data_IF_962942095689
#
_entry.id   IF_962942095689
#
_cell.length_a   1.000
_cell.length_b   1.000
_cell.length_c   1.000
_cell.angle_alpha   90.00
_cell.angle_beta   90.00
_cell.angle_gamma   90.00
#
_symmetry.space_group_name_H-M   'P 1'
#
loop_
_entity.id
_entity.type
_entity.pdbx_description
1 polymer ?
#
# COMPACT_ATOMS: atom_id res chain seq x y z
N UNK A 1 -4.87 8.59 -16.63
CA UNK A 1 -4.33 9.74 -15.33
C UNK A 1 -4.06 9.41 -14.15
N UNK A 2 -3.07 9.22 -13.76
CA UNK A 2 -2.68 8.70 -12.23
C UNK A 2 -2.63 9.57 -11.28
N UNK A 3 -3.44 9.87 -10.33
CA UNK A 3 -3.74 10.81 -9.46
C UNK A 3 -2.90 9.69 -8.05
N UNK A 4 -1.97 10.17 -7.44
CA UNK A 4 -1.22 9.56 -5.90
C UNK A 4 -2.09 11.01 -4.86
N UNK A 5 -2.69 9.84 -3.95
CA UNK A 5 -3.56 10.94 -3.05
C UNK A 5 -2.36 10.18 -1.61
N UNK A 6 -1.87 11.31 -1.27
CA UNK A 6 -0.05 11.53 -0.63
C UNK A 6 -0.13 11.65 0.94
N UNK A 7 -0.41 11.02 1.32
CA UNK A 7 -0.52 11.76 3.32
C UNK A 7 0.32 12.21 3.51
N UNK A 8 0.93 13.75 4.04
CA UNK A 8 2.44 14.21 4.35
C UNK A 8 2.16 14.28 5.52
N UNK A 9 2.94 13.40 6.62
CA UNK A 9 3.39 13.53 8.08
C UNK A 9 4.61 13.57 8.08
N UNK A 10 5.58 13.01 8.92
CA UNK A 10 7.00 12.97 9.13
C UNK A 10 7.88 12.47 8.52
N UNK A 11 6.83 11.89 6.81
CA UNK A 11 8.59 11.05 6.02
C UNK A 11 8.89 11.81 4.78
N UNK A 12 9.56 11.76 4.36
CA UNK A 12 9.96 12.54 2.78
C UNK A 12 10.06 10.78 1.98
N UNK A 13 10.98 10.46 2.45
CA UNK A 13 11.65 9.21 1.10
C UNK A 13 10.41 8.49 1.06
N UNK A 14 9.59 7.54 1.89
CA UNK A 14 8.60 6.48 1.74
C UNK A 14 7.44 7.08 0.67
N UNK A 15 7.34 8.57 0.93
CA UNK A 15 6.55 9.16 -0.10
C UNK A 15 6.49 9.27 -1.97
N UNK A 16 7.65 9.60 -2.20
CA UNK A 16 8.64 9.92 -3.47
C UNK A 16 9.37 8.92 -4.10
N UNK A 17 10.05 8.50 -3.19
CA UNK A 17 11.40 7.31 -3.73
C UNK A 17 11.19 6.30 -4.26
N UNK A 18 9.63 5.45 -3.95
CA UNK A 18 9.57 4.54 -4.79
C UNK A 18 8.89 4.74 -5.62
N UNK A 19 8.06 5.45 -5.96
CA UNK A 19 7.80 6.16 -7.45
C UNK A 19 8.95 6.31 -8.65
N UNK A 20 9.94 7.08 -7.99
CA UNK A 20 11.04 7.13 -9.03
C UNK A 20 11.87 6.07 -8.93
N UNK A 21 12.07 5.41 -7.92
CA UNK A 21 12.41 4.06 -7.70
C UNK A 21 12.09 2.92 -9.09
N UNK A 22 10.63 2.83 -8.98
CA UNK A 22 9.97 1.97 -9.78
C UNK A 22 9.42 2.39 -11.01
N UNK A 23 9.84 3.73 -11.28
CA UNK A 23 9.70 4.28 -12.62
C UNK A 23 8.09 4.20 -12.94
N UNK A 24 6.88 4.88 -11.80
CA UNK A 24 5.93 4.77 -11.66
C UNK A 24 5.72 5.96 -12.76
N UNK A 25 4.35 5.77 -13.50
CA UNK A 25 3.87 7.35 -14.23
C UNK A 25 2.54 7.70 -13.14
N UNK A 26 3.14 9.46 -12.89
CA UNK A 26 2.34 9.94 -11.81
C UNK A 26 2.03 11.18 -12.61
N UNK A 27 0.90 11.21 -12.92
CA UNK A 27 0.40 12.73 -13.38
C UNK A 27 0.08 13.58 -12.62
N UNK A 28 -1.10 13.55 -11.75
CA UNK A 28 -1.25 14.08 -10.46
C UNK A 28 -0.65 13.83 -8.67
N UNK A 29 -0.63 14.42 -8.20
CA UNK A 29 -0.53 14.22 -6.52
C UNK A 29 -1.29 15.08 -5.70
N UNK A 30 -1.94 14.66 -5.24
CA UNK A 30 -2.98 15.26 -3.91
C UNK A 30 -2.11 15.29 -2.74
N UNK A 31 -1.53 16.15 -2.11
CA UNK A 31 -0.52 15.85 -0.63
C UNK A 31 -1.81 16.41 0.21
N UNK A 32 -2.14 15.58 1.12
CA UNK A 32 -2.85 15.76 2.24
C UNK A 32 -2.36 16.00 3.29
N UNK A 33 -2.63 17.68 4.46
CA UNK A 33 -1.80 18.17 4.95
C UNK A 33 -2.38 18.15 6.13
N UNK A 34 -1.92 17.78 7.46
CA UNK A 34 -2.86 17.50 8.79
C UNK A 34 -2.68 19.29 9.18
N UNK A 35 -4.04 19.08 9.89
CA UNK A 35 -4.06 20.59 10.60
C UNK A 35 -3.87 21.14 11.90
N UNK A 36 -4.22 19.34 12.73
CA UNK A 36 -3.74 19.31 14.22
C UNK A 36 -2.44 19.38 14.71
N UNK A 37 -1.55 20.04 15.52
CA UNK A 37 -0.64 19.67 16.23
C UNK A 37 -0.22 21.06 16.96
N UNK A 38 0.87 21.06 17.82
CA UNK A 38 1.78 22.09 17.99
C UNK A 38 2.35 22.90 16.52
N UNK A 39 2.27 24.29 17.18
CA UNK A 39 3.22 25.70 16.04
C UNK A 39 3.80 25.03 15.48
N UNK A 40 4.85 24.09 16.08
CA UNK A 40 6.13 23.51 15.60
C UNK A 40 5.79 22.20 14.75
N UNK A 41 4.62 21.50 14.49
CA UNK A 41 4.63 20.46 13.80
C UNK A 41 3.59 20.98 12.63
N UNK A 42 2.85 21.96 12.59
CA UNK A 42 2.45 22.05 11.95
C UNK A 42 3.33 22.99 10.49
N UNK A 43 4.60 24.21 11.47
CA UNK A 43 5.58 24.50 10.54
C UNK A 43 6.27 23.59 9.76
N UNK A 44 6.59 22.20 10.69
CA UNK A 44 7.56 21.15 9.76
C UNK A 44 6.55 20.50 8.77
N UNK A 45 5.19 20.33 9.09
CA UNK A 45 4.49 19.61 8.10
C UNK A 45 4.69 20.49 6.55
N UNK A 46 4.37 21.68 7.03
CA UNK A 46 3.84 22.51 5.89
C UNK A 46 5.66 22.59 4.86
N UNK A 47 6.46 22.66 5.79
CA UNK A 47 7.82 22.78 5.01
C UNK A 47 8.41 21.42 4.41
N UNK A 48 7.68 20.21 5.05
CA UNK A 48 8.37 18.97 3.92
C UNK A 48 6.88 19.10 2.93
N UNK A 49 5.81 19.49 3.31
CA UNK A 49 4.99 19.54 2.14
C UNK A 49 5.24 20.45 0.70
N UNK A 50 5.67 21.69 1.36
CA UNK A 50 6.78 22.75 0.01
C UNK A 50 7.55 21.49 -0.88
N UNK A 51 8.49 21.29 0.18
CA UNK A 51 10.02 20.20 -0.55
C UNK A 51 9.34 19.12 -1.25
N UNK A 52 8.11 18.18 -0.81
CA UNK A 52 7.47 17.59 -1.88
C UNK A 52 6.56 17.48 -2.79
N UNK A 53 5.85 18.89 -3.10
CA UNK A 53 5.36 19.36 -4.01
C UNK A 53 6.09 19.81 -4.95
N UNK A 54 7.61 20.54 -4.47
CA UNK A 54 8.55 21.02 -5.84
C UNK A 54 9.54 19.56 -6.21
N UNK A 55 9.58 18.83 -5.20
CA UNK A 55 10.19 17.74 -5.69
C UNK A 55 9.37 16.70 -6.63
N UNK A 56 7.61 16.40 -6.35
CA UNK A 56 6.98 16.26 -7.39
C UNK A 56 7.25 16.41 -9.13
N UNK A 57 6.85 17.64 -8.82
CA UNK A 57 6.96 18.39 -10.01
C UNK A 57 8.09 18.56 -10.64
N UNK A 58 9.42 18.59 -10.31
CA UNK A 58 10.56 18.51 -10.90
C UNK A 58 11.14 16.82 -11.06
N UNK A 59 11.04 16.10 -10.51
CA UNK A 59 11.32 14.47 -10.90
C UNK A 59 10.57 14.11 -11.47
N UNK A 60 9.44 14.01 -11.60
CA UNK A 60 8.07 13.10 -11.85
C UNK A 60 7.07 13.98 -12.78
N UNK A 61 7.11 15.15 -12.93
CA UNK A 61 6.43 16.08 -13.57
C UNK A 61 5.29 16.38 -13.63
N UNK A 62 4.95 15.77 -11.83
CA UNK A 62 3.65 15.51 -11.82
C UNK A 62 2.63 17.03 -11.06
N UNK A 63 1.68 17.16 -11.65
CA UNK A 63 0.54 18.75 -10.89
C UNK A 63 0.47 18.13 -9.67
N UNK A 64 0.47 19.19 -8.82
CA UNK A 64 0.43 18.86 -7.12
C UNK A 64 -0.77 19.89 -6.83
N UNK A 65 -1.62 19.25 -6.03
CA UNK A 65 -2.66 20.23 -4.67
C UNK A 65 -2.34 19.83 -3.67
N UNK A 66 -2.85 20.76 -2.81
CA UNK A 66 -2.81 20.37 -1.61
C UNK A 66 -4.63 20.67 -0.83
N UNK A 67 -4.53 19.51 0.09
CA UNK A 67 -5.31 19.33 0.28
C UNK A 67 -5.65 19.18 2.00
N UNK A 68 -6.27 19.95 2.73
CA UNK A 68 -6.12 19.87 4.25
C UNK A 68 -7.10 19.21 4.86
N UNK A 69 -6.40 18.52 5.78
CA UNK A 69 -7.35 17.55 6.45
C UNK A 69 -7.43 18.06 8.00
N UNK A 70 -8.33 18.18 8.13
CA UNK A 70 -9.14 19.25 9.37
C UNK A 70 -8.74 18.84 10.55
N UNK A 71 -8.86 17.40 10.88
CA UNK A 71 -8.67 16.42 12.28
C UNK A 71 -8.29 15.36 11.97
N UNK A 72 -7.14 14.88 12.13
CA UNK A 72 -6.40 13.77 11.74
C UNK A 72 -6.75 12.48 12.92
N UNK A 73 -7.22 13.45 13.66
CA UNK A 73 -8.13 11.88 14.61
C UNK A 73 -9.17 11.57 14.59
N UNK A 74 -10.01 12.01 13.39
CA UNK A 74 -11.19 11.96 13.17
C UNK A 74 -11.36 11.13 12.38
N UNK A 75 -11.51 10.07 12.57
CA UNK A 75 -11.68 8.89 10.99
C UNK A 75 -13.14 9.48 10.53
N UNK A 76 -13.88 9.20 10.97
CA UNK A 76 -15.54 9.30 10.07
C UNK A 76 -15.49 10.44 9.44
N UNK A 77 -14.83 11.78 9.73
CA UNK A 77 -14.22 13.00 8.74
C UNK A 77 -13.65 12.76 7.44
N UNK A 78 -12.63 12.38 8.13
CA UNK A 78 -11.36 11.61 7.53
C UNK A 78 -12.07 10.61 6.38
N UNK A 79 -12.67 9.69 6.70
CA UNK A 79 -13.35 8.47 5.96
C UNK A 79 -14.38 9.43 4.46
N UNK A 80 -15.18 10.30 5.03
CA UNK A 80 -16.09 11.25 4.30
C UNK A 80 -15.38 11.72 3.27
N UNK A 81 -14.09 12.27 3.91
CA UNK A 81 -13.49 13.11 2.65
C UNK A 81 -12.59 12.44 1.82
N UNK A 82 -11.89 11.16 2.25
CA UNK A 82 -11.56 10.22 1.40
C UNK A 82 -12.62 9.66 0.42
N UNK A 83 -13.73 9.07 0.55
CA UNK A 83 -14.84 8.86 0.10
C UNK A 83 -15.05 9.86 -1.35
N UNK A 84 -15.57 11.06 -0.78
CA UNK A 84 -15.68 12.17 -1.70
C UNK A 84 -14.32 12.31 -2.86
N UNK A 85 -13.14 12.65 -2.51
CA UNK A 85 -11.72 12.83 -3.02
C UNK A 85 -11.96 12.14 -4.40
N UNK A 86 -11.68 10.62 -3.71
CA UNK A 86 -11.33 9.06 -4.46
C UNK A 86 -11.89 9.37 -5.75
N UNK A 87 -13.40 9.05 -5.52
CA UNK A 87 -14.66 9.15 -6.30
C UNK A 87 -14.64 10.59 -7.57
N UNK A 88 -14.21 11.93 -7.00
CA UNK A 88 -13.37 13.26 -7.66
C UNK A 88 -12.69 12.74 -9.15
N UNK A 89 -11.82 12.11 -8.51
CA UNK A 89 -10.71 11.59 -9.06
C UNK A 89 -10.71 10.42 -10.01
N UNK A 90 -11.55 9.79 -10.00
CA UNK A 90 -11.97 8.48 -10.57
C UNK A 90 -13.01 8.91 -11.86
N UNK A 91 -13.67 9.81 -11.65
CA UNK A 91 -15.22 10.54 -12.57
C UNK A 91 -14.42 11.87 -13.12
N UNK A 92 -13.16 12.23 -13.04
CA UNK A 92 -12.08 13.42 -13.67
C UNK A 92 -11.86 12.82 -15.06
N UNK A 93 -11.72 11.61 -15.58
CA UNK A 93 -11.88 11.19 -16.93
C UNK A 93 -12.15 9.55 -16.99
N UNK A 94 -12.39 9.17 -18.25
CA UNK A 94 -12.92 7.46 -18.05
C UNK A 94 -11.32 6.90 -18.09
N UNK A 95 -10.39 7.22 -18.29
CA UNK A 95 -9.11 5.92 -17.82
C UNK A 95 -8.67 6.66 -16.67
N UNK A 96 -9.10 7.27 -15.46
CA UNK A 96 -8.41 7.92 -14.24
C UNK A 96 -8.18 6.55 -13.35
N UNK A 97 -7.08 6.78 -12.70
CA UNK A 97 -6.58 5.61 -11.40
C UNK A 97 -6.17 6.21 -10.81
N UNK A 98 -6.20 5.74 -9.38
CA UNK A 98 -6.16 6.55 -8.07
C UNK A 98 -5.54 5.35 -7.16
N UNK A 99 -4.15 5.99 -6.46
CA UNK A 99 -3.45 5.26 -5.90
C UNK A 99 -3.33 6.07 -4.64
N UNK A 100 -3.57 5.51 -3.46
CA UNK A 100 -3.49 5.88 -2.34
C UNK A 100 -3.10 5.70 -1.39
N UNK A 101 -1.45 6.66 -1.15
CA UNK A 101 -0.72 5.85 -0.39
C UNK A 101 -0.76 6.03 1.47
N UNK A 102 -0.86 5.09 2.05
CA UNK A 102 -0.90 4.88 3.45
C UNK A 102 0.17 5.07 4.85
N UNK A 103 1.28 5.02 3.91
CA UNK A 103 2.54 5.39 4.69
C UNK A 103 2.71 6.11 5.62
N UNK A 104 2.57 7.60 5.79
CA UNK A 104 3.23 8.31 6.78
C UNK A 104 2.15 8.95 7.37
N UNK A 105 1.02 8.92 7.07
CA UNK A 105 -0.24 9.92 8.31
C UNK A 105 -0.58 9.13 9.82
N UNK A 106 -1.10 9.97 10.44
CA UNK A 106 -1.47 9.32 11.85
C UNK A 106 -2.48 8.27 11.15
N UNK A 107 -2.83 7.16 12.25
CA UNK A 107 -3.44 5.88 11.53
C UNK A 107 -4.57 6.40 11.59
N UNK A 108 -5.20 6.92 11.98
CA UNK A 108 -7.09 7.08 11.39
C UNK A 108 -7.43 7.28 10.47
N UNK A 109 -6.61 8.00 9.59
CA UNK A 109 -6.16 9.03 8.59
C UNK A 109 -6.02 7.56 7.54
N UNK A 110 -5.12 7.26 7.79
CA UNK A 110 -4.49 6.08 6.86
C UNK A 110 -5.42 4.74 6.96
N UNK A 111 -6.25 4.82 7.62
CA UNK A 111 -7.03 3.58 7.48
C UNK A 111 -8.62 4.18 6.92
N UNK A 112 -8.86 5.38 7.09
CA UNK A 112 -10.07 6.24 6.59
C UNK A 112 -9.94 5.89 5.16
N UNK A 113 -8.73 6.25 4.91
CA UNK A 113 -8.70 6.44 3.15
C UNK A 113 -8.35 5.26 2.73
N UNK A 114 -7.94 3.69 3.46
CA UNK A 114 -7.84 2.53 2.88
C UNK A 114 -9.65 2.37 2.88
N UNK A 115 -9.88 2.48 4.17
CA UNK A 115 -11.07 1.77 4.15
C UNK A 115 -12.15 2.56 3.30
N UNK A 116 -11.95 3.87 2.78
CA UNK A 116 -12.83 4.75 1.30
C UNK A 116 -12.84 3.68 0.24
N UNK A 117 -11.40 3.38 -0.35
CA UNK A 117 -10.74 3.49 -1.23
C UNK A 117 -11.21 1.78 -1.63
N UNK A 118 -11.69 1.01 -0.62
CA UNK A 118 -12.01 -0.25 -0.64
C UNK A 118 -13.50 -0.38 -0.24
N UNK A 119 -14.01 0.61 -0.19
CA UNK A 119 -16.05 0.71 -0.01
C UNK A 119 -15.97 0.63 -1.42
N UNK A 120 -15.09 1.74 -2.07
CA UNK A 120 -15.69 2.39 -3.64
C UNK A 120 -15.39 1.44 -4.58
N UNK A 121 -14.06 0.45 -4.48
CA UNK A 121 -14.01 -0.66 -4.95
C UNK A 121 -14.74 -1.81 -5.01
N UNK A 122 -15.87 -1.99 -3.62
CA UNK A 122 -16.33 -2.83 -3.50
C UNK A 122 -17.77 -2.31 -4.51
N UNK A 123 -18.21 -1.02 -4.07
CA UNK A 123 -19.52 -0.33 -4.69
C UNK A 123 -19.68 -0.50 -6.35
N UNK A 124 -18.24 0.21 -7.09
CA UNK A 124 -17.87 0.41 -7.95
C UNK A 124 -17.12 -0.46 -8.77
N UNK A 125 -17.76 -1.77 -8.96
CA UNK A 125 -16.91 -3.34 -9.52
C UNK A 125 -16.16 -2.47 -10.52
N UNK A 126 -16.49 -2.29 -11.59
CA UNK A 126 -15.86 -1.72 -12.70
C UNK A 126 -14.90 -1.17 -12.97
N UNK A 127 -14.56 -0.10 -12.02
CA UNK A 127 -13.53 1.02 -11.30
C UNK A 127 -12.72 0.00 -10.54
N UNK A 128 -12.94 -1.26 -9.82
CA UNK A 128 -11.86 -1.78 -9.17
C UNK A 128 -10.21 -1.65 -9.84
N UNK A 129 -10.32 -2.04 -10.61
CA UNK A 129 -8.81 -2.25 -11.20
C UNK A 129 -8.09 -0.87 -11.11
N UNK A 130 -8.66 0.25 -11.55
CA UNK A 130 -8.25 1.76 -11.50
C UNK A 130 -7.94 2.15 -9.97
N UNK A 131 -8.11 1.43 -8.78
CA UNK A 131 -8.20 1.97 -7.21
C UNK A 131 -6.80 1.01 -6.52
N UNK A 132 -6.00 1.78 -6.11
CA UNK A 132 -4.66 1.15 -5.94
C UNK A 132 -4.77 1.77 -4.32
N UNK A 133 -4.70 1.30 -3.40
CA UNK A 133 -4.31 1.36 -1.59
C UNK A 133 -2.65 -0.03 -1.92
N UNK A 134 -1.73 1.72 -1.39
CA UNK A 134 -0.93 0.96 -1.01
C UNK A 134 0.51 1.38 0.07
N UNK A 135 1.16 0.60 0.40
CA UNK A 135 2.50 0.76 1.90
C UNK A 135 3.60 0.98 1.46
N UNK A 136 4.79 1.70 1.67
CA UNK A 136 6.05 1.77 1.18
C UNK A 136 6.91 1.70 2.65
N UNK A 137 7.59 0.34 3.28
CA UNK A 137 8.61 0.08 3.78
C UNK A 137 9.14 0.87 3.96
N UNK A 138 10.18 1.42 5.07
CA UNK A 138 11.58 2.08 5.59
C UNK A 138 12.33 0.97 5.22
N UNK A 139 13.09 1.89 5.20
CA UNK A 139 14.93 0.83 5.12
C UNK A 139 15.18 1.26 6.89
N UNK A 140 15.37 2.29 7.50
CA UNK A 140 15.51 2.42 8.81
C UNK A 140 14.60 3.65 9.26
N UNK A 141 14.72 3.63 10.53
CA UNK A 141 13.65 4.23 11.57
C UNK A 141 14.41 5.15 12.52
N UNK A 142 14.70 6.77 12.02
CA UNK A 142 15.33 7.23 12.59
C UNK A 142 14.83 8.17 14.39
N UNK A 143 14.01 7.21 14.78
CA UNK A 143 13.08 7.31 16.44
C UNK A 143 14.14 6.71 17.43
N UNK A 144 14.74 6.16 16.90
CA UNK A 144 15.86 5.13 18.02
C UNK A 144 16.96 5.95 17.89
N UNK A 145 17.45 6.21 16.79
CA UNK A 145 18.50 7.02 17.02
C UNK A 145 18.67 8.21 17.80
N UNK A 146 17.76 9.12 17.49
CA UNK A 146 17.00 10.23 18.23
C UNK A 146 16.86 9.41 19.71
N UNK A 147 16.13 8.57 20.24
CA UNK A 147 16.19 8.23 21.57
C UNK A 147 17.91 7.93 22.28
N UNK A 148 18.49 7.50 21.36
CA UNK A 148 19.92 6.73 21.91
C UNK A 148 20.50 7.89 21.80
N UNK A 149 20.65 9.08 21.16
CA UNK A 149 21.76 10.77 21.18
C UNK A 149 20.98 11.07 22.40
N UNK A 150 19.89 11.11 22.45
CA UNK A 150 18.59 11.81 23.58
C UNK A 150 19.37 11.41 24.86
N UNK A 151 19.85 9.75 24.54
CA UNK A 151 19.68 9.53 26.18
C UNK A 151 21.96 9.86 26.64
N UNK A 152 22.56 9.73 25.46
CA UNK A 152 23.70 9.86 25.43
C UNK A 152 24.12 11.55 25.80
N UNK A 153 23.37 12.65 25.34
CA UNK A 153 23.66 13.83 25.92
C UNK A 153 22.92 14.39 26.78
N UNK A 154 22.16 13.56 27.63
CA UNK A 154 21.27 13.19 28.77
C UNK A 154 22.91 12.93 30.16
N UNK A 155 23.60 11.69 29.46
CA UNK A 155 24.64 11.45 30.54
C UNK A 155 25.59 12.52 30.44
N UNK A 156 25.95 12.85 29.12
CA UNK A 156 27.31 14.10 29.14
C UNK A 156 26.57 15.46 29.90
N UNK A 157 25.32 15.79 29.99
CA UNK A 157 24.98 16.69 31.09
C UNK A 157 24.73 16.06 32.06
N UNK A 158 24.49 15.12 32.72
CA UNK A 158 24.81 15.00 34.03
C UNK A 158 26.26 14.85 34.18
N UNK A 159 27.07 13.87 33.86
CA UNK A 159 28.75 14.29 33.77
C UNK A 159 29.10 15.65 34.29
N UNK A 160 28.59 16.98 33.64
CA UNK A 160 28.78 18.40 33.31
C UNK A 160 28.43 18.70 35.10
N UNK A 161 26.90 18.37 35.31
CA UNK A 161 26.22 18.78 36.54
C UNK A 161 26.78 18.18 37.95
N UNK A 162 27.51 17.30 37.76
CA UNK A 162 28.29 16.67 38.97
C UNK A 162 30.03 17.42 38.97
N UNK A 163 29.79 18.23 38.33
CA UNK A 163 31.49 18.72 37.88
C UNK A 163 32.67 17.80 38.00
N UNK A 164 32.15 16.79 37.13
CA UNK A 164 33.05 15.60 36.70
C UNK A 164 34.08 15.93 35.45
N UNK A 165 35.42 16.48 35.43
CA UNK A 165 36.16 16.81 34.26
C UNK A 165 35.47 16.34 33.23
N UNK A 166 34.68 17.03 32.04
CA UNK A 166 34.31 16.11 31.13
C UNK A 166 35.29 16.32 29.66
N UNK A 167 36.17 16.09 28.58
CA UNK A 167 36.92 16.48 27.60
C UNK A 167 36.13 17.15 26.74
N UNK A 168 36.73 18.60 26.13
CA UNK A 168 36.27 18.99 25.17
C UNK A 168 35.47 18.26 23.46
N UNK A 169 36.55 17.33 23.85
CA UNK A 169 36.60 16.40 22.07
C UNK A 169 35.02 15.75 22.41
N UNK A 170 34.44 15.53 23.54
CA UNK A 170 33.14 14.64 23.78
C UNK A 170 32.55 15.29 23.83
N UNK A 171 32.35 16.35 24.43
CA UNK A 171 31.13 18.03 24.17
C UNK A 171 31.02 17.99 22.70
N UNK A 172 32.16 17.96 21.75
CA UNK A 172 32.16 18.36 20.86
C UNK A 172 31.57 17.01 19.29
N UNK A 173 31.70 16.05 19.93
CA UNK A 173 31.01 14.71 19.58
C UNK A 173 30.18 14.51 19.55
N UNK A 174 29.48 14.94 20.34
CA UNK A 174 28.06 14.84 21.28
C UNK A 174 27.01 16.50 20.59
N UNK A 175 27.78 17.57 20.16
CA UNK A 175 27.13 18.25 19.32
C UNK A 175 27.45 17.91 18.12
N UNK A 176 28.27 17.62 17.60
CA UNK A 176 28.48 17.05 15.97
C UNK A 176 27.71 16.06 15.24
N UNK A 177 27.39 14.96 16.15
CA UNK A 177 26.03 13.79 16.14
C UNK A 177 25.07 14.27 16.22
N UNK A 178 24.55 15.18 17.18
CA UNK A 178 23.13 15.78 17.35
C UNK A 178 22.93 16.42 16.03
N UNK A 179 23.25 17.53 15.76
CA UNK A 179 23.69 18.02 14.79
C UNK A 179 23.12 17.42 13.16
N UNK A 180 24.39 16.39 12.99
CA UNK A 180 23.85 15.70 12.15
C UNK A 180 22.93 14.95 11.48
N UNK A 181 21.85 14.31 13.16
CA UNK A 181 21.08 13.47 13.10
C UNK A 181 19.60 14.72 13.10
N UNK A 182 19.74 15.68 13.45
CA UNK A 182 18.88 17.08 13.34
C UNK A 182 18.93 17.05 11.36
N UNK A 183 19.88 17.16 11.29
CA UNK A 183 19.78 17.76 9.40
C UNK A 183 19.20 16.64 8.93
N UNK A 184 19.67 15.03 9.26
CA UNK A 184 18.49 14.32 8.81
C UNK A 184 17.43 14.30 8.93
N UNK A 185 16.71 14.07 10.17
CA UNK A 185 15.48 14.42 9.75
C UNK A 185 14.83 15.48 9.76
N UNK A 186 15.44 16.53 9.67
CA UNK A 186 14.70 17.51 8.81
C UNK A 186 14.93 17.70 7.43
N UNK A 187 15.87 16.73 6.68
CA UNK A 187 16.19 16.21 5.13
C UNK A 187 14.87 15.29 4.69
N UNK A 188 15.41 14.87 5.48
CA UNK A 188 14.28 13.31 5.54
C UNK A 188 13.10 12.83 6.38
N UNK A 189 12.92 13.41 7.36
CA UNK A 189 11.76 12.83 8.59
C UNK A 189 12.26 11.73 9.12
N UNK A 190 11.49 11.27 9.70
CA UNK A 190 11.52 10.24 10.97
C UNK A 190 11.78 8.59 10.49
N UNK A 191 11.94 8.67 8.83
CA UNK A 191 11.95 7.09 8.24
C UNK A 191 12.96 7.92 7.20
N UNK A 192 13.98 6.95 7.01
CA UNK A 192 15.06 6.58 5.74
C UNK A 192 14.85 5.58 4.63
N UNK A 193 14.95 5.71 3.71
CA UNK A 193 14.46 5.11 2.15
C UNK A 193 13.24 4.53 1.95
N UNK A 194 13.32 3.81 1.03
CA UNK A 194 12.25 2.78 1.10
C UNK A 194 13.06 1.36 0.38
N UNK A 195 11.88 0.55 1.51
CA UNK A 195 12.78 -0.85 0.96
C UNK A 195 12.00 -1.68 -0.33
N UNK A 196 13.08 -2.29 -1.18
CA UNK A 196 12.48 -3.39 -1.62
C UNK A 196 11.84 -4.64 -0.76
N UNK A 197 10.36 -4.65 -1.43
CA UNK A 197 9.99 -5.97 -0.86
C UNK A 197 9.60 -6.90 -2.16
N UNK A 198 10.12 -8.04 -2.58
CA UNK A 198 9.34 -8.88 -3.63
C UNK A 198 9.63 -8.44 -4.99
N UNK A 199 10.51 -7.32 -5.53
CA UNK A 199 10.72 -7.05 -6.67
C UNK A 199 10.47 -5.11 -6.59
N UNK A 200 9.76 -4.81 -5.83
CA UNK A 200 8.83 -3.50 -5.76
C UNK A 200 9.17 -2.65 -4.56
N UNK A 201 9.18 -1.23 -4.32
CA UNK A 201 9.21 -0.31 -3.66
C UNK A 201 7.98 -0.42 -3.09
N UNK A 202 6.81 -0.36 -3.49
CA UNK A 202 5.35 0.05 -3.48
C UNK A 202 5.20 -1.65 -2.84
N UNK A 203 4.55 -2.11 -1.62
CA UNK A 203 3.44 -3.02 -1.51
C UNK A 203 2.02 -2.40 -1.60
N UNK A 204 1.17 -3.49 -2.40
CA UNK A 204 -0.43 -2.78 -2.69
C UNK A 204 -0.95 -3.87 -2.08
N UNK A 205 -1.86 -3.13 -1.16
CA UNK A 205 -3.04 -3.91 -0.07
C UNK A 205 -4.23 -4.13 -1.07
N UNK A 206 -3.88 -5.69 -1.48
CA UNK A 206 -5.26 -5.82 -2.03
C UNK A 206 -6.26 -6.25 -1.40
N UNK A 207 -7.55 -6.21 -2.30
CA UNK A 207 -9.08 -5.98 -1.53
C UNK A 207 -9.77 -7.73 -1.88
N UNK A 208 -10.52 -7.98 -1.11
CA UNK A 208 -11.57 -8.95 -2.13
C UNK A 208 -12.51 -8.55 -1.87
N UNK A 209 -14.08 -9.02 -2.64
CA UNK A 209 -14.82 -9.30 -2.47
C UNK A 209 -15.18 -9.85 -1.53
N UNK A 210 -15.76 -9.41 -0.52
CA UNK A 210 -17.13 -10.03 1.15
C UNK A 210 -17.65 -10.91 0.20
N UNK A 211 -17.37 -11.45 -0.96
CA UNK A 211 -18.55 -12.59 -1.10
C UNK A 211 -18.20 -14.22 -1.05
N UNK A 212 -19.01 -14.87 -0.07
CA UNK A 212 -18.40 -15.96 0.28
C UNK A 212 -18.62 -17.04 -0.78
N UNK A 213 -17.00 -17.55 -1.11
CA UNK A 213 -16.45 -18.96 -1.94
C UNK A 213 -17.28 -19.79 -1.90
N UNK A 214 -17.85 -20.32 -3.15
CA UNK A 214 -18.52 -21.63 -3.00
C UNK A 214 -18.17 -22.86 -2.98
N UNK A 215 -18.08 -23.95 -2.80
CA UNK A 215 -17.29 -25.18 -3.10
C UNK A 215 -16.61 -25.32 -3.82
N UNK A 216 -17.22 -25.23 -5.03
CA UNK A 216 -16.85 -25.80 -6.05
C UNK A 216 -15.89 -24.35 -6.87
N UNK A 217 -16.17 -23.29 -6.40
CA UNK A 217 -15.32 -22.03 -6.34
C UNK A 217 -13.93 -22.38 -5.99
N UNK A 218 -13.95 -23.03 -4.92
CA UNK A 218 -12.75 -23.34 -3.88
C UNK A 218 -11.50 -24.09 -4.51
N UNK A 219 -12.56 -25.03 -4.66
CA UNK A 219 -11.81 -26.45 -5.81
C UNK A 219 -11.00 -25.59 -7.04
N UNK A 220 -11.55 -24.64 -7.80
CA UNK A 220 -10.85 -23.96 -8.56
C UNK A 220 -9.70 -23.19 -8.13
N UNK A 221 -9.95 -22.47 -7.00
CA UNK A 221 -8.68 -21.82 -6.59
C UNK A 221 -7.79 -22.13 -6.17
N UNK A 222 -8.21 -23.30 -5.53
CA UNK A 222 -6.72 -24.36 -4.72
C UNK A 222 -6.27 -24.83 -6.32
N UNK A 223 -6.71 -25.21 -7.36
CA UNK A 223 -6.19 -25.95 -8.65
C UNK A 223 -5.02 -24.70 -8.72
N UNK A 224 -5.67 -23.65 -9.54
CA UNK A 224 -4.92 -22.14 -9.53
C UNK A 224 -3.49 -22.37 -8.48
N UNK A 225 -3.76 -22.29 -7.27
CA UNK A 225 -2.49 -22.44 -6.31
C UNK A 225 -1.55 -23.27 -6.27
N UNK A 226 -1.83 -24.29 -7.18
CA UNK A 226 -0.99 -25.87 -6.69
C UNK A 226 -0.64 -25.43 -8.57
N UNK A 227 -1.17 -25.03 -9.32
CA UNK A 227 -0.59 -25.45 -10.56
C UNK A 227 -0.46 -23.72 -11.74
N UNK A 228 -0.20 -22.75 -10.54
CA UNK A 228 0.34 -21.70 -11.33
C UNK A 228 -0.93 -20.81 -12.18
N UNK A 229 -0.52 -21.04 -13.02
CA UNK A 229 -1.27 -20.16 -14.49
C UNK A 229 -1.78 -21.18 -15.91
N UNK A 230 -2.53 -21.09 -16.12
CA UNK A 230 -3.05 -21.71 -17.26
C UNK A 230 -3.67 -21.03 -18.70
N UNK A 231 -2.71 -21.48 -19.49
CA UNK A 231 -2.85 -20.91 -20.80
C UNK A 231 -4.35 -20.42 -21.37
N UNK A 232 -5.54 -21.22 -20.93
CA UNK A 232 -6.97 -21.25 -21.45
C UNK A 232 -7.91 -21.84 -20.34
N UNK A 233 -8.64 -21.08 -20.05
CA UNK A 233 -10.23 -21.80 -19.09
C UNK A 233 -10.34 -22.92 -19.30
N UNK A 234 -10.33 -23.86 -20.78
CA UNK A 234 -10.61 -24.67 -21.00
C UNK A 234 -9.39 -25.77 -20.65
N UNK A 235 -8.16 -25.74 -20.35
CA UNK A 235 -6.98 -26.01 -20.19
C UNK A 235 -7.14 -26.53 -18.70
N UNK A 236 -7.74 -25.27 -18.09
CA UNK A 236 -7.87 -25.39 -16.16
C UNK A 236 -8.93 -26.51 -16.11
N UNK A 237 -10.27 -26.46 -17.15
CA UNK A 237 -11.52 -27.43 -16.85
C UNK A 237 -10.55 -28.89 -17.45
N UNK A 238 -9.79 -28.92 -17.77
CA UNK A 238 -9.50 -30.39 -18.07
C UNK A 238 -8.78 -31.05 -16.90
N UNK A 239 -7.40 -29.60 -16.56
CA UNK A 239 -6.70 -30.44 -15.24
C UNK A 239 -7.47 -30.89 -14.12
N UNK A 240 -8.41 -30.01 -14.07
CA UNK A 240 -9.65 -30.28 -12.71
C UNK A 240 -10.47 -31.16 -13.03
N UNK A 241 -11.03 -31.92 -14.32
CA UNK A 241 -11.70 -32.97 -14.32
C UNK A 241 -10.36 -34.04 -14.14
N UNK A 242 -9.23 -33.98 -14.60
CA UNK A 242 -8.49 -35.56 -14.18
C UNK A 242 -8.04 -35.45 -12.76
N UNK A 243 -7.88 -34.36 -12.17
CA UNK A 243 -8.08 -34.10 -10.59
C UNK A 243 -8.87 -34.44 -9.13
N UNK A 244 -9.73 -34.67 -10.10
CA UNK A 244 -11.29 -34.87 -9.14
C UNK A 244 -11.71 -36.56 -9.73
N UNK A 245 -11.16 -37.00 -10.63
CA UNK A 245 -11.87 -38.35 -10.97
C UNK A 245 -13.00 -37.86 -11.57
N UNK A 246 -13.28 -36.60 -12.26
CA UNK A 246 -14.69 -36.19 -12.83
C UNK A 246 -14.45 -36.73 -14.49
N UNK A 247 -15.48 -36.89 -15.25
CA UNK A 247 -15.66 -36.76 -16.74
C UNK A 247 -15.50 -35.56 -17.15
N UNK A 248 -14.01 -35.59 -18.34
CA UNK A 248 -14.18 -33.98 -18.74
C UNK A 248 -15.68 -33.86 -20.14
N UNK A 249 -16.71 -33.58 -19.64
CA UNK A 249 -17.64 -33.02 -20.55
C UNK A 249 -18.10 -31.89 -20.88
N UNK A 250 -18.64 -31.41 -21.88
CA UNK A 250 -19.03 -30.15 -22.29
C UNK A 250 -19.78 -29.35 -21.03
N UNK A 251 -20.73 -30.19 -20.64
CA UNK A 251 -21.49 -29.60 -18.94
C UNK A 251 -20.14 -29.28 -18.09
N UNK A 252 -19.60 -30.08 -18.16
CA UNK A 252 -18.43 -29.59 -16.73
C UNK A 252 -17.42 -28.52 -17.28
N UNK A 253 -16.78 -28.61 -18.34
CA UNK A 253 -16.55 -27.34 -18.81
C UNK A 253 -16.84 -26.19 -19.17
N UNK A 254 -18.73 -26.15 -19.27
CA UNK A 254 -19.34 -24.83 -18.88
C UNK A 254 -19.27 -24.47 -17.59
N UNK A 255 -19.52 -25.75 -16.34
CA UNK A 255 -19.81 -25.12 -14.68
C UNK A 255 -18.35 -24.18 -14.59
N UNK A 256 -17.32 -24.94 -15.15
CA UNK A 256 -15.56 -24.42 -14.95
C UNK A 256 -15.42 -22.51 -14.99
N UNK A 257 -15.95 -22.64 -16.61
CA UNK A 257 -16.33 -21.11 -17.44
C UNK A 257 -17.12 -20.48 -16.72
N UNK A 258 -18.19 -21.05 -16.33
CA UNK A 258 -18.90 -20.33 -15.55
C UNK A 258 -18.40 -19.35 -13.82
N UNK A 259 -17.84 -20.54 -12.97
CA UNK A 259 -17.43 -19.86 -11.82
C UNK A 259 -15.97 -19.15 -11.87
N UNK A 260 -15.54 -19.18 -13.06
CA UNK A 260 -14.07 -18.70 -13.25
C UNK A 260 -14.54 -17.04 -13.72
N UNK A 261 -15.36 -16.56 -14.81
CA UNK A 261 -16.32 -15.64 -15.03
C UNK A 261 -16.60 -15.02 -13.56
N UNK A 262 -17.23 -15.97 -12.66
CA UNK A 262 -17.62 -14.84 -11.47
C UNK A 262 -16.90 -14.82 -10.23
N UNK A 263 -15.29 -15.43 -10.25
CA UNK A 263 -14.40 -15.58 -9.79
C UNK A 263 -13.51 -14.87 -9.99
N UNK A 264 -13.47 -14.36 -11.63
CA UNK A 264 -12.67 -12.99 -12.45
C UNK A 264 -13.06 -11.56 -11.56
N UNK A 265 -12.99 -10.78 -12.65
CA UNK A 265 -12.54 -9.12 -12.25
C UNK A 265 -14.07 -8.81 -12.38
N UNK A 266 -15.08 -8.65 -12.96
CA UNK A 266 -16.17 -8.42 -12.61
C UNK A 266 -17.18 -9.52 -11.78
N UNK A 267 -16.35 -10.06 -11.06
CA UNK A 267 -17.39 -11.20 -9.72
C UNK A 267 -17.10 -11.03 -8.48
N UNK A 268 -16.20 -11.47 -8.13
CA UNK A 268 -14.98 -11.28 -6.53
C UNK A 268 -13.73 -11.47 -6.77
N UNK A 269 -12.93 -11.24 -7.91
CA UNK A 269 -11.50 -10.74 -8.46
C UNK A 269 -10.52 -11.49 -7.70
N UNK A 270 -10.69 -12.50 -7.30
CA UNK A 270 -9.47 -13.61 -6.78
C UNK A 270 -9.07 -14.02 -8.26
N UNK A 271 -9.31 -14.20 -9.54
CA UNK A 271 -8.94 -14.66 -10.80
C UNK A 271 -8.66 -13.59 -11.53
N UNK A 272 -7.71 -13.25 -12.22
CA UNK A 272 -7.19 -12.56 -13.37
C UNK A 272 -7.02 -13.27 -14.85
N UNK A 273 -7.35 -12.64 -15.92
CA UNK A 273 -7.57 -12.63 -16.62
C UNK A 273 -6.61 -11.73 -17.97
N UNK A 274 -5.66 -12.27 -18.65
CA UNK A 274 -5.26 -11.50 -18.96
C UNK A 274 -4.83 -12.22 -21.50
N UNK A 275 -5.48 -10.97 -22.11
CA UNK A 275 -5.62 -11.28 -23.41
C UNK A 275 -4.27 -12.05 -23.80
N UNK A 276 -4.40 -13.32 -24.24
CA UNK A 276 -3.78 -13.64 -25.35
C UNK A 276 -3.65 -14.52 -26.22
N UNK A 277 -3.48 -13.38 -27.64
CA UNK A 277 -4.38 -13.85 -29.13
C UNK A 277 -5.48 -14.23 -28.80
N UNK A 278 -5.76 -15.48 -28.65
CA UNK A 278 -7.41 -15.63 -29.18
C UNK A 278 -7.67 -16.28 -27.65
N UNK A 279 -7.11 -16.60 -26.76
CA UNK A 279 -7.02 -16.94 -25.37
C UNK A 279 -7.17 -15.63 -24.21
N UNK A 280 -7.54 -16.50 -23.14
CA UNK A 280 -7.51 -15.47 -21.64
C UNK A 280 -6.59 -16.74 -20.93
N UNK A 281 -5.65 -16.28 -20.51
CA UNK A 281 -4.38 -16.92 -19.94
C UNK A 281 -5.34 -16.33 -18.17
N UNK A 282 -5.63 -17.45 -17.41
CA UNK A 282 -6.20 -17.76 -16.09
C UNK A 282 -5.20 -17.91 -15.37
N UNK A 283 -5.23 -17.10 -14.20
CA UNK A 283 -4.09 -17.38 -12.87
C UNK A 283 -4.85 -16.69 -11.61
N UNK A 284 -4.72 -17.21 -10.86
CA UNK A 284 -5.22 -16.27 -9.06
C UNK A 284 -4.30 -14.49 -9.30
N UNK A 285 -5.38 -13.75 -8.64
CA UNK A 285 -5.11 -12.68 -8.75
C UNK A 285 -4.52 -12.55 -7.57
N UNK A 286 -3.97 -11.19 -6.85
CA UNK A 286 -3.07 -11.73 -5.47
C UNK A 286 -3.77 -11.78 -4.49
N UNK A 287 -5.28 -11.69 -4.34
CA UNK A 287 -6.14 -11.99 -3.71
C UNK A 287 -6.51 -13.29 -3.46
N UNK A 288 -6.23 -13.61 -4.59
CA UNK A 288 -6.48 -15.29 -4.46
C UNK A 288 -5.71 -16.05 -4.24
N UNK A 289 -4.69 -15.30 -4.52
CA UNK A 289 -3.25 -16.50 -3.58
C UNK A 289 -3.30 -16.04 -2.39
N UNK A 290 -3.09 -14.96 -1.82
CA UNK A 290 -3.94 -14.78 -0.29
C UNK A 290 -5.07 -15.75 0.69
N UNK A 291 -5.71 -15.82 -0.83
CA UNK A 291 -7.06 -16.63 0.18
C UNK A 291 -6.68 -17.94 -0.07
N UNK A 292 -5.85 -18.66 -0.66
CA UNK A 292 -5.39 -20.28 -1.49
C UNK A 292 -4.59 -20.62 0.38
N UNK A 293 -3.72 -19.71 0.62
CA UNK A 293 -2.68 -19.38 1.53
C UNK A 293 -3.45 -19.18 2.93
N UNK A 294 -4.36 -18.94 3.12
CA UNK A 294 -5.16 -18.71 4.47
C UNK A 294 -6.16 -20.11 4.47
N UNK A 295 -6.35 -20.21 3.41
CA UNK A 295 -7.13 -21.82 3.80
C UNK A 295 -6.39 -23.13 3.31
N UNK A 296 -5.26 -23.30 3.03
CA UNK A 296 -4.90 -24.13 2.40
C UNK A 296 -4.51 -25.21 3.85
N UNK A 297 -4.71 -24.56 5.15
CA UNK A 297 -4.81 -25.25 6.06
C UNK A 297 -5.65 -26.21 6.85
N UNK A 298 -6.83 -25.52 6.35
CA UNK A 298 -8.03 -26.24 6.84
C UNK A 298 -7.96 -27.87 6.33
N UNK A 299 -7.73 -28.08 5.11
CA UNK A 299 -7.09 -29.68 4.41
C UNK A 299 -6.82 -30.63 5.81
N UNK A 300 -6.41 -29.93 6.33
CA UNK A 300 -4.97 -30.65 7.55
C UNK A 300 -5.75 -31.16 8.49
N UNK A 301 -6.54 -30.78 8.61
CA UNK A 301 -7.87 -30.97 10.18
C UNK A 301 -8.54 -31.91 10.26
N UNK A 302 -9.22 -32.95 8.99
CA UNK A 302 -9.69 -33.42 8.76
C UNK A 302 -9.32 -35.27 8.91
N UNK A 303 -7.66 -35.01 8.57
CA UNK A 303 -6.87 -36.36 8.70
C UNK A 303 -6.31 -36.77 10.04
N UNK A 304 -7.16 -35.78 11.13
CA UNK A 304 -6.77 -36.40 12.43
C UNK A 304 -8.11 -36.32 13.75
N UNK A 305 -9.33 -36.61 12.97
CA UNK A 305 -10.25 -37.22 13.66
C UNK A 305 -10.57 -38.54 13.49
#
# INVERSE_FOLDING_TARGET
>A
MQTHIVPVGFDYDRLIAPLIRDQRDVDRVILLEGAVGSESNVEYSRNLSGKLEQDFRNLLGADTERVVVADVYDYDAAFEQAYELINAELDAAADSEVWVNVSAMPRPVSFAFATAAHSIMVERQEDRDRIHTYYTAPEKYLETELAEEVRAAKELLADLQSNTDVDDERIRERHDAAADLIAEFDERGTTIGAKEIGGSHIVELPVASFRNVKPFEEVILFELGEYGEFDSVSELAETLARDLGEEYTDSFRSKVIYNVDRLGPGGKGYIEREEHGKSYRTRLSRIGQLWVRAHAEDDSLEERA
#
